data_IF_979059494600
#
_entry.id   IF_979059494600
#
_cell.length_a   1.000
_cell.length_b   1.000
_cell.length_c   1.000
_cell.angle_alpha   90.00
_cell.angle_beta   90.00
_cell.angle_gamma   90.00
#
_symmetry.space_group_name_H-M   'P 1'
#
loop_
_entity.id
_entity.type
_entity.pdbx_description
1 polymer ?
#
# COMPACT_ATOMS: atom_id res chain seq x y z
N UNK A 1 0.46 -30.28 -47.64
CA UNK A 1 -0.22 -31.34 -46.74
C UNK A 1 0.67 -31.32 -45.64
N UNK A 2 -0.54 -31.01 -44.51
CA UNK A 2 0.23 -30.88 -42.57
C UNK A 2 -0.15 -32.03 -42.32
N UNK A 3 1.02 -32.96 -41.94
CA UNK A 3 1.45 -34.45 -41.06
C UNK A 3 0.61 -34.09 -40.13
N UNK A 4 -0.13 -34.28 -39.51
CA UNK A 4 -0.84 -34.75 -37.88
C UNK A 4 0.49 -35.76 -37.43
N UNK A 5 1.20 -35.22 -36.37
CA UNK A 5 1.61 -36.13 -34.98
C UNK A 5 1.01 -36.39 -34.36
N UNK A 6 0.53 -37.47 -34.19
CA UNK A 6 -0.33 -37.75 -32.71
C UNK A 6 0.62 -38.27 -31.31
N UNK A 7 1.89 -37.86 -31.89
CA UNK A 7 2.58 -37.58 -30.55
C UNK A 7 3.01 -36.20 -29.97
N UNK A 8 2.44 -34.95 -30.79
CA UNK A 8 2.97 -33.82 -30.64
C UNK A 8 2.18 -33.10 -29.09
N UNK A 9 2.96 -33.30 -28.20
CA UNK A 9 2.14 -32.56 -27.20
C UNK A 9 2.88 -31.03 -26.85
N UNK A 10 1.59 -30.01 -26.76
CA UNK A 10 2.26 -28.74 -26.69
C UNK A 10 1.44 -28.27 -24.85
N UNK A 11 1.77 -27.28 -24.44
CA UNK A 11 1.37 -26.21 -23.41
C UNK A 11 0.66 -25.14 -23.67
N UNK A 12 -0.84 -25.82 -23.97
CA UNK A 12 -1.86 -24.49 -23.95
C UNK A 12 -1.49 -23.54 -22.15
N UNK A 13 -2.09 -21.99 -22.74
CA UNK A 13 -2.22 -21.34 -21.53
C UNK A 13 -3.28 -21.33 -21.37
N UNK A 14 -3.52 -21.58 -19.82
CA UNK A 14 -5.04 -21.67 -19.10
C UNK A 14 -5.47 -20.00 -18.43
N UNK A 15 -6.56 -19.93 -18.70
CA UNK A 15 -7.05 -18.74 -17.45
C UNK A 15 -6.77 -19.18 -16.09
N UNK A 16 -6.06 -18.77 -15.18
CA UNK A 16 -6.23 -18.79 -13.95
C UNK A 16 -7.37 -19.30 -12.88
N UNK A 17 -8.85 -18.38 -13.71
CA UNK A 17 -9.74 -18.39 -12.91
C UNK A 17 -11.01 -19.78 -13.05
N UNK A 18 -10.88 -19.73 -14.69
CA UNK A 18 -12.11 -21.39 -14.92
C UNK A 18 -11.19 -22.15 -15.98
N UNK A 19 -10.14 -21.97 -15.87
CA UNK A 19 -8.90 -22.77 -16.53
C UNK A 19 -9.30 -23.30 -18.09
N UNK A 20 -10.34 -22.53 -18.71
CA UNK A 20 -10.17 -22.30 -20.08
C UNK A 20 -8.46 -22.17 -20.78
N UNK A 21 -8.95 -22.35 -22.27
CA UNK A 21 -7.66 -22.38 -22.71
C UNK A 21 -8.02 -21.24 -23.11
N UNK A 22 -6.09 -20.09 -23.44
CA UNK A 22 -6.62 -18.66 -23.84
C UNK A 22 -6.00 -18.85 -25.20
N UNK A 23 -6.89 -17.92 -25.83
CA UNK A 23 -6.80 -17.97 -27.44
C UNK A 23 -6.23 -16.44 -27.68
N UNK A 24 -5.33 -16.04 -27.84
CA UNK A 24 -4.80 -14.58 -28.70
C UNK A 24 -5.38 -14.12 -29.55
N UNK A 25 -6.21 -13.06 -29.31
CA UNK A 25 -6.86 -12.88 -30.12
C UNK A 25 -6.15 -10.86 -30.48
N UNK A 26 -5.65 -10.97 -31.84
CA UNK A 26 -5.03 -9.16 -31.56
C UNK A 26 -6.20 -8.26 -32.37
N UNK A 27 -6.04 -7.42 -31.42
CA UNK A 27 -7.43 -6.11 -31.01
C UNK A 27 -6.11 -4.87 -31.03
N UNK A 28 -6.70 -4.08 -31.76
CA UNK A 28 -6.09 -2.53 -31.33
C UNK A 28 -6.52 -2.05 -29.92
N UNK A 29 -5.41 -1.25 -29.77
CA UNK A 29 -5.47 -1.01 -27.84
C UNK A 29 -4.85 0.45 -27.97
N UNK A 30 -4.84 0.95 -26.81
CA UNK A 30 -4.52 2.61 -26.71
C UNK A 30 -2.93 2.29 -26.02
N UNK A 31 -2.08 3.21 -26.13
CA UNK A 31 -1.01 2.82 -25.22
C UNK A 31 -0.48 4.01 -25.04
N UNK A 32 0.15 4.57 -24.00
CA UNK A 32 1.11 5.62 -23.49
C UNK A 32 2.45 5.79 -23.63
N UNK A 33 2.93 6.03 -25.07
CA UNK A 33 4.91 6.64 -24.97
C UNK A 33 5.30 6.71 -23.69
N UNK A 34 5.70 5.68 -23.31
CA UNK A 34 6.65 5.62 -21.84
C UNK A 34 8.10 6.33 -21.78
N UNK A 35 8.17 5.56 -22.90
CA UNK A 35 10.27 6.41 -23.01
C UNK A 35 10.43 7.82 -22.76
N UNK A 36 9.45 8.77 -23.29
CA UNK A 36 10.14 10.06 -23.01
C UNK A 36 9.74 10.53 -21.12
N UNK A 37 8.40 10.03 -20.87
CA UNK A 37 8.42 9.72 -19.54
C UNK A 37 8.89 9.26 -18.58
N UNK A 38 9.78 8.07 -18.38
CA UNK A 38 11.04 7.00 -17.84
C UNK A 38 12.20 8.38 -18.10
N UNK A 39 12.67 8.49 -19.08
CA UNK A 39 13.87 9.51 -19.11
C UNK A 39 13.90 10.73 -18.24
N UNK A 40 12.33 11.66 -17.93
CA UNK A 40 12.40 12.30 -17.35
C UNK A 40 12.75 12.29 -15.60
N UNK A 41 11.88 11.41 -15.25
CA UNK A 41 12.40 10.80 -14.11
C UNK A 41 13.45 9.99 -13.84
N UNK A 42 13.85 9.13 -14.35
CA UNK A 42 15.43 8.30 -14.44
C UNK A 42 16.16 9.52 -14.30
N UNK A 43 16.06 11.04 -14.87
CA UNK A 43 17.01 12.08 -14.38
C UNK A 43 17.03 12.94 -13.09
N UNK A 44 15.62 12.87 -12.86
CA UNK A 44 15.37 13.09 -11.49
C UNK A 44 16.16 12.57 -10.11
N UNK A 45 15.86 10.93 -10.47
CA UNK A 45 16.49 10.20 -9.66
C UNK A 45 17.70 9.65 -9.50
N UNK A 46 18.16 10.31 -10.85
CA UNK A 46 19.70 10.59 -10.76
C UNK A 46 19.90 11.43 -9.95
N UNK A 47 19.52 12.72 -10.11
CA UNK A 47 19.97 14.22 -9.25
C UNK A 47 19.27 13.85 -7.96
N UNK A 48 19.06 12.21 -7.19
CA UNK A 48 19.01 12.39 -6.07
C UNK A 48 17.57 12.69 -5.32
N UNK A 49 16.79 13.27 -6.12
CA UNK A 49 15.28 13.54 -5.59
C UNK A 49 14.01 12.59 -5.24
N UNK A 50 14.96 11.14 -5.38
CA UNK A 50 13.93 9.85 -4.65
C UNK A 50 14.67 8.99 -4.19
N UNK A 51 14.16 8.60 -3.08
CA UNK A 51 15.22 7.85 -1.98
C UNK A 51 14.73 6.26 -1.64
N UNK A 52 14.89 5.04 -2.00
CA UNK A 52 13.75 3.97 -1.64
C UNK A 52 14.98 2.87 -0.86
N UNK A 53 13.87 2.92 0.27
CA UNK A 53 14.23 1.88 1.22
C UNK A 53 14.22 0.43 1.30
N UNK A 54 14.86 -0.27 0.79
CA UNK A 54 14.50 -1.47 0.14
C UNK A 54 15.64 -2.61 -0.58
N UNK A 55 15.98 -3.46 0.18
CA UNK A 55 17.16 -4.18 -0.43
C UNK A 55 17.52 -4.69 -1.81
N UNK A 56 18.20 -3.68 -3.06
CA UNK A 56 18.44 -3.32 -3.90
C UNK A 56 17.06 -3.37 -5.19
N UNK A 57 16.38 -2.69 -4.35
CA UNK A 57 15.05 -2.28 -5.17
C UNK A 57 15.28 -1.12 -6.16
N UNK A 58 15.91 -0.17 -5.59
CA UNK A 58 16.36 1.09 -6.57
C UNK A 58 16.85 0.92 -7.73
N UNK A 59 17.87 -0.22 -7.85
CA UNK A 59 18.37 -0.69 -9.16
C UNK A 59 17.43 -1.66 -10.16
N UNK A 60 16.02 -2.16 -9.31
CA UNK A 60 15.09 -2.88 -9.99
C UNK A 60 14.51 -1.58 -10.19
N UNK A 61 13.97 -0.64 -9.89
CA UNK A 61 13.49 0.14 -10.50
C UNK A 61 14.07 1.11 -11.73
N UNK A 62 15.23 1.43 -11.44
CA UNK A 62 16.15 1.78 -12.67
C UNK A 62 15.81 0.74 -13.45
N UNK A 63 16.41 -0.41 -13.49
CA UNK A 63 16.20 -1.46 -14.33
C UNK A 63 14.89 -1.31 -15.37
N UNK A 64 13.87 -1.09 -14.66
CA UNK A 64 12.21 -1.43 -15.19
C UNK A 64 12.00 0.31 -16.15
N UNK A 65 12.51 1.02 -15.41
CA UNK A 65 12.48 2.60 -16.13
C UNK A 65 13.10 2.60 -17.35
N UNK A 66 14.67 2.29 -17.26
CA UNK A 66 15.45 2.28 -18.42
C UNK A 66 14.99 1.15 -19.77
N UNK A 67 13.91 -0.09 -19.71
CA UNK A 67 13.83 -1.00 -20.08
C UNK A 67 12.38 -1.11 -20.02
N UNK A 68 11.79 0.43 -20.27
CA UNK A 68 10.53 0.36 -20.04
C UNK A 68 9.50 0.84 -21.63
N UNK A 69 8.77 -0.77 -21.85
CA UNK A 69 7.87 -0.73 -23.30
C UNK A 69 7.00 0.84 -23.02
N UNK A 70 6.25 0.77 -24.12
CA UNK A 70 4.92 1.83 -24.21
C UNK A 70 3.66 0.06 -23.34
N UNK A 71 3.00 1.78 -22.63
CA UNK A 71 1.84 0.77 -21.48
C UNK A 71 0.58 1.06 -21.95
N UNK A 72 0.22 -0.61 -22.14
CA UNK A 72 -1.46 -0.73 -23.22
C UNK A 72 -1.83 -0.19 -21.61
N UNK A 73 -3.03 0.91 -21.70
CA UNK A 73 -3.85 1.41 -20.68
C UNK A 73 -5.08 0.62 -20.98
N UNK A 74 -5.81 -0.14 -22.28
CA UNK A 74 -7.06 -0.34 -22.52
C UNK A 74 -7.62 -1.84 -21.98
N UNK A 75 -8.40 -2.07 -21.31
CA UNK A 75 -9.17 -3.58 -20.73
C UNK A 75 -10.19 -3.70 -21.22
N UNK A 76 -10.40 -4.75 -22.01
CA UNK A 76 -11.77 -5.38 -22.09
C UNK A 76 -12.60 -5.92 -21.11
N UNK A 77 -12.81 -5.49 -20.10
CA UNK A 77 -13.37 -5.40 -18.93
C UNK A 77 -14.54 -4.73 -18.48
N UNK A 78 -15.97 -5.51 -18.18
CA UNK A 78 -17.06 -4.70 -17.86
C UNK A 78 -16.99 -3.82 -16.65
N UNK A 79 -16.34 -3.99 -15.99
CA UNK A 79 -16.17 -2.95 -14.70
C UNK A 79 -14.78 -2.05 -14.45
N UNK A 80 -15.07 -0.60 -14.32
CA UNK A 80 -14.05 0.21 -14.40
C UNK A 80 -14.24 1.49 -15.03
N UNK A 81 -13.02 2.25 -15.12
CA UNK A 81 -13.79 3.40 -15.39
C UNK A 81 -13.67 3.48 -16.89
N UNK A 82 -14.46 3.87 -18.18
CA UNK A 82 -14.36 3.73 -19.07
C UNK A 82 -13.67 4.99 -19.90
N UNK A 83 -12.50 4.79 -20.71
CA UNK A 83 -11.50 5.20 -21.56
C UNK A 83 -12.72 6.71 -22.04
N UNK A 84 -12.28 7.93 -21.98
CA UNK A 84 -12.81 9.34 -21.98
C UNK A 84 -12.58 9.20 -23.69
N UNK A 85 -12.74 8.26 -24.83
CA UNK A 85 -12.99 7.91 -26.14
C UNK A 85 -14.07 7.57 -26.82
N UNK A 86 -13.97 8.80 -27.89
CA UNK A 86 -15.37 8.72 -28.57
C UNK A 86 -15.17 8.86 -30.06
N UNK A 87 -16.18 7.51 -31.12
CA UNK A 87 -16.18 7.96 -32.22
C UNK A 87 -17.72 8.36 -32.70
N UNK A 88 -17.26 9.05 -34.45
CA UNK A 88 -18.15 9.49 -34.49
C UNK A 88 -19.14 8.52 -35.26
N UNK A 89 -20.51 7.85 -34.95
CA UNK A 89 -20.86 6.42 -35.67
C UNK A 89 -20.76 6.38 -36.91
N UNK A 90 -21.61 7.72 -37.79
CA UNK A 90 -21.72 7.58 -38.89
C UNK A 90 -20.17 7.88 -39.78
N UNK A 91 -19.44 8.24 -39.60
CA UNK A 91 -18.30 8.35 -40.18
C UNK A 91 -17.02 6.99 -39.59
N UNK A 92 -17.47 6.04 -38.84
CA UNK A 92 -16.66 5.26 -38.51
C UNK A 92 -17.64 3.74 -38.94
N UNK A 93 -18.22 3.49 -40.09
CA UNK A 93 -18.89 2.71 -40.39
C UNK A 93 -18.33 1.16 -40.29
N UNK A 94 -16.98 0.86 -39.97
CA UNK A 94 -16.55 -0.24 -39.78
C UNK A 94 -16.18 -1.25 -38.37
N UNK A 95 -17.05 -0.08 -37.36
CA UNK A 95 -16.49 -0.18 -36.25
C UNK A 95 -17.56 -1.35 -35.86
N UNK A 96 -17.28 -2.38 -35.15
CA UNK A 96 -18.27 -3.87 -34.55
C UNK A 96 -18.79 -2.89 -33.37
N UNK A 97 -19.95 -3.48 -33.36
CA UNK A 97 -20.26 -3.60 -32.21
C UNK A 97 -21.44 -4.90 -31.96
N UNK A 98 -21.72 -4.80 -30.31
CA UNK A 98 -22.68 -6.21 -29.80
C UNK A 98 -23.22 -4.92 -28.65
N UNK A 99 -24.97 -5.27 -29.03
CA UNK A 99 -25.88 -4.51 -27.97
C UNK A 99 -27.05 -5.71 -27.68
N UNK A 100 -27.56 -5.14 -26.68
CA UNK A 100 -28.71 -5.63 -26.06
C UNK A 100 -30.28 -5.35 -26.80
N UNK A 101 -31.01 -5.50 -27.09
CA UNK A 101 -32.37 -4.91 -27.50
C UNK A 101 -33.47 -6.20 -27.45
N UNK A 102 -34.46 -5.41 -27.47
CA UNK A 102 -35.76 -6.34 -27.54
C UNK A 102 -36.31 -6.27 -29.09
N UNK A 103 -35.34 -5.89 -29.65
CA UNK A 103 -36.34 -5.92 -31.41
C UNK A 103 -34.95 -6.52 -31.94
N UNK A 104 -35.03 -7.13 -33.19
CA UNK A 104 -34.82 -8.03 -34.04
C UNK A 104 -35.33 -7.71 -35.37
N UNK A 105 -33.76 -7.26 -35.92
CA UNK A 105 -33.63 -6.96 -37.69
C UNK A 105 -33.18 -7.83 -38.37
N UNK A 106 -33.22 -8.54 -39.06
CA UNK A 106 -32.27 -9.08 -39.68
C UNK A 106 -31.86 -8.57 -41.24
N UNK A 107 -30.55 -8.78 -41.25
CA UNK A 107 -30.01 -8.51 -42.56
C UNK A 107 -27.93 -9.29 -43.05
N UNK A 108 -27.64 -8.98 -43.79
CA UNK A 108 -26.12 -9.57 -44.54
C UNK A 108 -25.38 -8.73 -43.36
N UNK A 109 -24.78 -9.81 -42.79
CA UNK A 109 -23.56 -9.46 -41.99
C UNK A 109 -24.31 -8.61 -40.49
N UNK A 110 -25.78 -8.95 -39.95
CA UNK A 110 -25.90 -8.69 -38.81
C UNK A 110 -26.18 -10.17 -38.44
N UNK A 111 -25.48 -10.33 -36.92
CA UNK A 111 -25.46 -11.84 -36.01
C UNK A 111 -26.87 -11.64 -35.08
N UNK A 112 -27.81 -12.23 -34.66
CA UNK A 112 -28.79 -12.07 -34.11
C UNK A 112 -28.55 -13.25 -33.07
N UNK A 113 -28.49 -13.24 -31.39
CA UNK A 113 -28.47 -14.26 -30.53
C UNK A 113 -29.47 -14.20 -29.68
N UNK A 114 -30.96 -14.80 -29.47
CA UNK A 114 -31.61 -14.91 -28.54
C UNK A 114 -31.39 -15.26 -27.22
N UNK A 115 -31.65 -14.56 -26.43
CA UNK A 115 -31.65 -15.11 -24.81
C UNK A 115 -32.78 -15.47 -24.15
N UNK A 116 -33.04 -15.88 -23.24
CA UNK A 116 -34.23 -16.72 -22.53
C UNK A 116 -34.81 -15.85 -21.78
N UNK A 117 -34.50 -14.73 -21.45
CA UNK A 117 -35.19 -13.27 -20.93
C UNK A 117 -36.04 -12.81 -22.23
N UNK A 118 -36.27 -13.17 -23.24
CA UNK A 118 -37.01 -12.75 -24.37
C UNK A 118 -36.15 -11.36 -25.29
N UNK A 119 -34.94 -10.99 -24.66
CA UNK A 119 -33.90 -9.85 -25.25
C UNK A 119 -33.15 -10.57 -26.56
N UNK A 120 -32.49 -9.98 -27.53
CA UNK A 120 -31.25 -10.44 -28.18
C UNK A 120 -30.69 -9.75 -27.82
N UNK A 121 -28.86 -10.39 -28.36
CA UNK A 121 -27.42 -10.21 -28.55
C UNK A 121 -27.81 -10.04 -30.42
N UNK A 122 -27.55 -8.68 -30.72
CA UNK A 122 -27.60 -8.02 -31.60
C UNK A 122 -25.94 -7.19 -32.18
N UNK A 123 -25.31 -8.43 -33.11
CA UNK A 123 -24.09 -7.72 -33.46
C UNK A 123 -23.58 -7.57 -35.03
N UNK A 124 -23.19 -6.51 -35.11
CA UNK A 124 -22.55 -6.36 -36.29
C UNK A 124 -21.90 -4.64 -36.79
N UNK A 125 -21.53 -4.39 -38.14
CA UNK A 125 -20.73 -2.97 -38.01
C UNK A 125 -21.74 -1.75 -38.24
N UNK A 126 -21.48 -0.62 -37.62
CA UNK A 126 -22.46 0.32 -37.34
C UNK A 126 -22.72 0.59 -38.47
N UNK A 127 -22.38 0.29 -39.70
CA UNK A 127 -22.95 0.59 -41.09
C UNK A 127 -23.51 -0.02 -41.72
N UNK A 128 -23.61 -1.09 -41.07
CA UNK A 128 -24.76 -2.37 -41.37
C UNK A 128 -26.16 -2.40 -40.48
N UNK A 129 -25.60 -1.99 -39.10
CA UNK A 129 -26.88 -1.96 -37.67
C UNK A 129 -27.73 -0.17 -37.97
N UNK A 130 -26.74 1.01 -38.37
CA UNK A 130 -27.70 2.22 -38.13
C UNK A 130 -28.92 2.76 -39.28
N UNK A 131 -28.98 1.51 -40.52
CA UNK A 131 -29.93 1.55 -41.48
C UNK A 131 -31.32 1.08 -40.88
N UNK A 132 -30.99 0.03 -39.29
CA UNK A 132 -31.75 -0.49 -38.66
C UNK A 132 -32.63 -0.28 -37.46
N UNK A 133 -31.50 0.11 -36.63
CA UNK A 133 -31.90 0.66 -35.36
C UNK A 133 -31.19 1.72 -35.13
N UNK A 134 -31.73 2.50 -34.20
CA UNK A 134 -31.51 3.63 -33.65
C UNK A 134 -29.75 4.44 -33.41
N UNK A 135 -29.35 5.34 -33.20
CA UNK A 135 -27.91 5.00 -32.59
C UNK A 135 -27.76 4.92 -31.21
N UNK A 136 -29.42 5.50 -30.19
CA UNK A 136 -29.94 5.93 -28.89
C UNK A 136 -29.72 4.21 -28.54
N UNK A 137 -30.69 3.54 -29.44
CA UNK A 137 -30.85 2.27 -28.97
C UNK A 137 -29.52 1.07 -28.69
N UNK A 138 -28.64 1.19 -29.84
CA UNK A 138 -27.30 0.61 -29.76
C UNK A 138 -26.62 0.89 -28.94
N UNK A 139 -26.96 2.62 -28.30
CA UNK A 139 -25.70 2.97 -26.90
C UNK A 139 -26.81 2.64 -25.45
N UNK A 140 -27.70 2.29 -25.59
CA UNK A 140 -28.85 1.53 -24.54
C UNK A 140 -27.94 0.72 -24.19
N UNK A 141 -28.03 -0.37 -25.38
CA UNK A 141 -27.92 -1.62 -24.99
C UNK A 141 -26.30 -2.10 -25.11
N UNK A 142 -25.34 -1.06 -25.34
CA UNK A 142 -23.83 -1.78 -25.81
C UNK A 142 -22.92 -2.41 -24.48
N UNK A 143 -22.61 -3.60 -25.14
CA UNK A 143 -22.09 -4.34 -24.29
C UNK A 143 -20.75 -4.77 -25.26
N UNK A 144 -20.23 -4.34 -25.89
CA UNK A 144 -19.11 -4.38 -26.48
C UNK A 144 -18.64 -3.41 -28.39
N UNK A 145 -17.75 -2.77 -27.73
CA UNK A 145 -17.08 -2.19 -29.25
C UNK A 145 -15.96 -2.58 -29.77
N UNK A 146 -15.26 -2.35 -30.61
CA UNK A 146 -14.56 -3.44 -31.75
C UNK A 146 -14.07 -1.95 -32.58
N UNK A 147 -13.18 -0.99 -32.26
CA UNK A 147 -12.71 -0.07 -33.69
C UNK A 147 -11.59 -0.40 -34.11
N UNK A 148 -11.45 -0.31 -35.51
CA UNK A 148 -10.09 -0.66 -36.43
C UNK A 148 -9.31 0.14 -36.15
N UNK A 149 -7.95 -0.36 -36.38
CA UNK A 149 -6.53 1.01 -35.75
C UNK A 149 -6.88 2.05 -36.07
N UNK A 150 -7.22 1.88 -37.41
CA UNK A 150 -7.56 3.73 -38.29
C UNK A 150 -8.70 4.42 -37.74
N UNK A 151 -9.73 3.78 -36.99
CA UNK A 151 -10.60 4.92 -36.96
C UNK A 151 -10.24 6.18 -35.96
N UNK A 152 -11.33 6.83 -36.70
CA UNK A 152 -10.99 8.33 -35.93
C UNK A 152 -11.62 8.70 -34.73
N UNK A 153 -11.02 8.91 -33.73
CA UNK A 153 -11.78 9.25 -32.82
C UNK A 153 -11.62 10.72 -31.99
N UNK A 154 -12.31 10.97 -30.79
CA UNK A 154 -12.17 12.58 -30.01
C UNK A 154 -11.68 11.64 -28.41
N UNK A 155 -11.42 12.67 -27.84
CA UNK A 155 -11.11 13.00 -26.71
C UNK A 155 -12.05 13.82 -26.07
N UNK A 156 -13.02 13.53 -24.96
CA UNK A 156 -13.83 14.46 -24.72
C UNK A 156 -14.09 13.59 -22.97
N UNK A 157 -14.10 14.24 -22.50
CA UNK A 157 -14.16 14.11 -20.75
C UNK A 157 -15.97 14.05 -20.08
N UNK A 158 -16.77 14.50 -20.74
CA UNK A 158 -18.10 14.44 -20.78
C UNK A 158 -18.98 13.86 -21.73
N UNK A 159 -20.35 13.50 -21.13
CA UNK A 159 -21.54 13.00 -21.96
C UNK A 159 -22.34 14.19 -23.14
N UNK A 160 -22.18 15.37 -22.50
CA UNK A 160 -22.85 16.77 -23.44
C UNK A 160 -22.56 16.93 -24.70
N UNK A 161 -23.66 16.72 -25.60
CA UNK A 161 -23.63 16.65 -26.88
C UNK A 161 -23.21 15.89 -28.34
N UNK A 162 -23.55 14.52 -26.89
CA UNK A 162 -22.98 13.19 -27.82
C UNK A 162 -23.76 12.37 -28.72
N UNK A 163 -25.26 12.77 -29.47
CA UNK A 163 -25.99 12.34 -30.29
C UNK A 163 -25.66 11.73 -31.30
N UNK A 164 -24.20 12.10 -31.73
CA UNK A 164 -23.71 11.60 -32.88
C UNK A 164 -22.65 10.67 -32.51
N UNK A 165 -22.08 11.25 -31.29
CA UNK A 165 -20.89 9.63 -30.86
C UNK A 165 -21.50 8.29 -30.06
N UNK A 166 -20.46 7.44 -30.23
CA UNK A 166 -20.54 6.27 -29.62
C UNK A 166 -19.30 6.34 -28.58
N UNK A 167 -19.06 5.71 -27.26
CA UNK A 167 -18.11 5.86 -26.49
C UNK A 167 -17.82 4.38 -26.76
N UNK A 168 -16.01 4.68 -26.48
CA UNK A 168 -15.24 3.10 -26.49
C UNK A 168 -15.45 2.21 -25.46
N UNK A 169 -15.88 1.16 -24.99
CA UNK A 169 -16.14 0.24 -24.20
C UNK A 169 -14.81 -0.47 -23.72
N UNK A 170 -13.87 -0.15 -23.61
CA UNK A 170 -12.69 -0.28 -23.33
C UNK A 170 -12.67 0.36 -21.69
N UNK A 171 -12.18 0.19 -21.06
CA UNK A 171 -11.55 0.60 -18.92
C UNK A 171 -10.61 0.72 -19.39
N UNK A 172 -10.21 1.46 -18.75
CA UNK A 172 -8.93 1.70 -17.82
C UNK A 172 -8.22 0.78 -17.35
N UNK A 173 -6.64 0.55 -17.61
CA UNK A 173 -5.80 -0.05 -16.44
C UNK A 173 -6.08 0.50 -15.15
N UNK A 174 -6.55 -0.68 -14.54
CA UNK A 174 -6.30 -0.34 -13.21
C UNK A 174 -4.69 0.41 -12.44
N UNK A 175 -4.06 0.50 -13.08
CA UNK A 175 -2.79 0.95 -12.27
C UNK A 175 -2.77 2.30 -13.16
N UNK A 176 -3.41 2.07 -14.35
CA UNK A 176 -3.64 4.01 -14.93
C UNK A 176 -4.25 5.18 -14.08
N UNK A 177 -5.40 4.56 -13.33
CA UNK A 177 -5.86 5.15 -12.50
C UNK A 177 -5.41 5.26 -11.42
N UNK A 178 -5.26 4.37 -10.55
CA UNK A 178 -4.60 4.42 -8.98
C UNK A 178 -2.50 4.93 -9.43
N UNK A 179 -2.17 5.06 -10.38
CA UNK A 179 -1.31 6.27 -10.32
C UNK A 179 -1.29 7.68 -10.66
N UNK A 180 -2.35 8.07 -10.64
CA UNK A 180 -3.49 9.45 -10.53
C UNK A 180 -3.26 9.55 -8.95
N UNK A 181 -3.46 8.49 -8.23
CA UNK A 181 -3.62 8.95 -6.57
C UNK A 181 -3.34 10.20 -6.34
N UNK A 182 -1.85 10.16 -6.04
CA UNK A 182 -0.99 10.99 -5.19
C UNK A 182 -1.32 12.56 -5.31
N UNK A 183 -1.77 12.80 -6.28
CA UNK A 183 -2.28 14.45 -6.88
C UNK A 183 -3.37 14.60 -6.83
N UNK A 184 -4.43 13.12 -8.05
CA UNK A 184 -5.97 13.86 -7.28
C UNK A 184 -6.55 13.98 -6.59
N UNK A 185 -5.86 13.23 -5.76
CA UNK A 185 -6.87 13.45 -3.79
C UNK A 185 -6.67 14.62 -3.08
N UNK A 186 -5.27 14.77 -3.43
CA UNK A 186 -5.03 16.13 -2.58
C UNK A 186 -5.47 17.61 -3.93
N UNK A 187 -5.67 17.51 -4.98
CA UNK A 187 -6.26 18.49 -6.06
C UNK A 187 -7.52 18.62 -5.40
N UNK A 188 -8.43 17.44 -5.05
CA UNK A 188 -10.19 17.31 -4.79
C UNK A 188 -10.37 17.42 -3.52
N UNK A 189 -9.45 17.37 -2.48
CA UNK A 189 -9.84 17.36 -1.11
C UNK A 189 -10.17 19.09 -0.72
N UNK A 190 -8.82 19.58 -0.55
CA UNK A 190 -9.22 20.96 0.46
C UNK A 190 -8.43 21.74 -0.20
N UNK A 191 -9.08 22.78 -0.28
CA UNK A 191 -8.58 24.73 -1.46
C UNK A 191 -6.91 23.95 -0.23
N UNK A 192 -5.65 24.08 -1.52
CA UNK A 192 -4.23 23.98 -0.41
C UNK A 192 -3.28 23.02 -0.31
N UNK A 193 -4.34 22.05 -0.27
CA UNK A 193 -3.41 20.53 0.55
C UNK A 193 -2.79 20.69 -0.76
N UNK A 194 -3.24 20.17 -2.10
CA UNK A 194 -1.54 20.11 -3.42
C UNK A 194 -0.88 20.80 -2.62
N UNK A 195 -0.76 22.36 -2.42
CA UNK A 195 0.33 23.15 -2.37
C UNK A 195 0.94 22.37 -0.97
N UNK A 196 -0.09 22.37 -0.13
CA UNK A 196 1.15 21.85 1.53
C UNK A 196 1.80 20.03 1.55
N UNK A 197 0.86 19.51 0.73
CA UNK A 197 1.57 18.10 0.96
C UNK A 197 2.27 17.45 -0.15
N UNK A 198 1.92 18.25 -1.25
CA UNK A 198 2.43 17.28 -2.40
C UNK A 198 4.27 17.63 -2.89
N UNK A 199 5.59 17.45 -2.58
CA UNK A 199 5.37 16.13 -2.55
C UNK A 199 5.30 15.28 -1.16
N UNK A 200 4.40 13.81 -1.32
CA UNK A 200 4.27 13.51 0.08
C UNK A 200 5.97 13.14 0.93
N UNK A 201 6.44 12.98 2.02
CA UNK A 201 7.23 12.50 2.68
C UNK A 201 8.31 11.23 2.56
N UNK A 202 7.49 10.68 2.26
CA UNK A 202 7.16 9.12 2.11
C UNK A 202 6.00 8.33 1.58
N UNK A 203 6.36 7.35 0.71
CA UNK A 203 5.30 6.30 0.40
C UNK A 203 5.72 4.98 0.78
N UNK A 204 5.08 4.12 1.57
CA UNK A 204 4.96 3.21 1.92
C UNK A 204 4.08 1.70 1.15
N UNK A 205 4.35 0.61 0.64
CA UNK A 205 3.97 -0.20 -0.25
C UNK A 205 4.94 -1.66 -0.08
N UNK A 206 3.90 -2.51 -0.12
CA UNK A 206 5.16 -3.90 -1.07
C UNK A 206 5.93 -3.65 -1.98
N UNK A 207 7.07 -4.11 -1.96
CA UNK A 207 8.43 -4.30 -3.24
C UNK A 207 7.41 -4.74 -4.46
N UNK A 208 6.66 -5.96 -4.54
CA UNK A 208 6.03 -6.73 -5.68
C UNK A 208 5.33 -5.70 -6.27
N UNK A 209 4.95 -4.25 -5.86
CA UNK A 209 4.02 -3.68 -6.56
C UNK A 209 4.91 -2.51 -6.87
N UNK A 210 6.03 -2.25 -7.03
CA UNK A 210 7.49 -1.32 -7.27
C UNK A 210 7.20 -1.16 -8.44
N UNK A 211 7.21 -2.10 -9.78
CA UNK A 211 7.19 -1.48 -10.75
C UNK A 211 5.95 -1.21 -11.38
N UNK A 212 4.95 -1.65 -11.82
CA UNK A 212 3.45 -1.78 -11.42
C UNK A 212 2.46 -0.26 -10.83
N UNK A 213 2.93 -0.03 -9.54
CA UNK A 213 2.17 0.94 -8.92
C UNK A 213 3.48 2.17 -8.56
N UNK A 214 4.07 2.24 -7.49
CA UNK A 214 5.16 3.08 -7.49
C UNK A 214 5.75 3.74 -8.78
N UNK A 215 6.31 2.89 -10.17
CA UNK A 215 7.02 3.77 -10.82
C UNK A 215 5.89 4.37 -11.71
N UNK A 216 4.53 3.75 -12.03
CA UNK A 216 3.44 4.77 -12.62
C UNK A 216 3.18 5.59 -11.97
N UNK A 217 3.06 5.85 -10.78
CA UNK A 217 3.04 6.77 -9.94
C UNK A 217 3.92 7.97 -10.37
N UNK A 218 5.42 7.76 -10.23
CA UNK A 218 6.45 8.27 -10.82
C UNK A 218 6.29 8.88 -12.29
N UNK A 219 5.98 8.36 -12.99
CA UNK A 219 5.47 8.30 -14.50
C UNK A 219 4.29 9.63 -14.66
N UNK A 220 3.18 9.27 -13.84
CA UNK A 220 1.82 10.00 -14.24
C UNK A 220 2.12 11.44 -13.73
N UNK A 221 2.28 11.17 -12.19
CA UNK A 221 2.51 12.17 -11.10
C UNK A 221 3.93 13.20 -11.53
N UNK A 222 4.98 12.73 -12.18
CA UNK A 222 6.02 13.75 -12.96
C UNK A 222 5.27 14.53 -14.14
N UNK A 223 4.46 13.98 -15.05
CA UNK A 223 3.85 14.55 -16.41
C UNK A 223 2.98 15.84 -15.86
N UNK A 224 2.12 15.43 -14.91
CA UNK A 224 0.80 16.05 -14.79
C UNK A 224 1.88 17.26 -14.17
N UNK A 225 2.31 17.16 -12.74
CA UNK A 225 2.54 18.51 -12.11
C UNK A 225 4.25 18.98 -12.25
N UNK A 226 5.24 18.12 -12.59
CA UNK A 226 6.57 18.68 -12.74
C UNK A 226 7.27 18.31 -12.12
N UNK A 227 6.58 17.49 -10.79
CA UNK A 227 7.71 16.81 -9.81
C UNK A 227 7.48 15.52 -9.28
N UNK A 228 8.32 14.88 -8.96
CA UNK A 228 7.83 13.60 -8.01
C UNK A 228 6.98 13.44 -7.54
N UNK A 229 5.82 11.88 -6.95
CA UNK A 229 4.85 12.94 -5.95
C UNK A 229 5.65 12.03 -4.62
N UNK A 230 6.74 11.44 -4.49
CA UNK A 230 7.05 11.44 -3.24
C UNK A 230 8.69 11.61 -3.05
N UNK A 231 9.05 12.21 -2.17
CA UNK A 231 10.54 12.02 -1.89
C UNK A 231 11.41 10.65 -1.30
N UNK A 232 10.25 9.71 -0.87
CA UNK A 232 11.01 8.66 -0.47
C UNK A 232 10.04 7.16 -0.99
N UNK A 233 10.89 6.43 -0.52
CA UNK A 233 9.55 5.35 -0.70
C UNK A 233 10.30 4.32 0.28
N UNK A 234 9.17 3.55 1.18
CA UNK A 234 9.63 2.48 1.80
C UNK A 234 8.55 1.12 1.34
N UNK A 235 9.79 0.28 1.09
CA UNK A 235 9.70 -1.07 0.85
C UNK A 235 8.96 -2.06 2.01
N UNK A 236 7.81 -2.69 2.50
CA UNK A 236 7.77 -3.45 2.66
C UNK A 236 8.40 -4.85 2.49
N UNK A 237 8.01 -5.98 2.86
CA UNK A 237 8.26 -7.29 2.44
C UNK A 237 6.94 -8.28 2.49
N UNK A 238 6.84 -9.01 1.78
CA UNK A 238 5.43 -9.85 1.92
C UNK A 238 5.52 -10.72 3.32
N UNK A 239 4.30 -11.03 3.53
CA UNK A 239 4.31 -11.43 4.84
C UNK A 239 4.07 -13.30 4.27
N UNK A 240 4.86 -14.36 4.95
CA UNK A 240 4.94 -16.05 4.81
C UNK A 240 4.62 -16.31 6.30
N UNK A 241 3.89 -17.45 5.58
CA UNK A 241 3.97 -18.71 6.91
C UNK A 241 5.36 -18.94 7.49
N UNK A 242 5.04 -19.57 9.04
CA UNK A 242 6.41 -20.23 9.17
C UNK A 242 7.17 -21.39 8.42
N UNK A 243 6.69 -22.16 7.53
CA UNK A 243 7.47 -22.36 6.20
C UNK A 243 8.08 -21.44 5.32
N UNK A 244 7.98 -20.25 5.56
CA UNK A 244 8.72 -19.40 4.07
C UNK A 244 7.55 -19.17 2.86
N UNK A 245 6.44 -20.03 3.16
CA UNK A 245 5.75 -20.30 1.59
C UNK A 245 4.90 -18.76 1.50
N UNK A 246 4.16 -17.98 0.32
CA UNK A 246 3.22 -17.69 0.33
C UNK A 246 1.67 -17.73 1.04
N UNK A 247 1.20 -16.94 1.36
CA UNK A 247 -0.33 -17.27 2.02
C UNK A 247 -1.40 -17.19 1.44
N UNK A 248 -1.70 -18.15 1.13
CA UNK A 248 -3.02 -18.07 -0.14
C UNK A 248 -4.62 -18.66 0.54
N UNK A 249 -5.64 -18.03 -0.24
CA UNK A 249 -6.85 -19.21 0.70
C UNK A 249 -7.18 -20.34 0.39
N UNK A 250 -6.32 -20.74 -1.34
CA UNK A 250 -6.33 -22.20 -1.88
C UNK A 250 -5.38 -22.95 -1.55
N UNK A 251 -4.31 -22.35 0.06
CA UNK A 251 -3.10 -23.23 0.22
C UNK A 251 -3.92 -23.17 1.98
N UNK A 252 -4.77 -23.06 2.31
CA UNK A 252 -5.33 -22.75 3.55
C UNK A 252 -4.46 -22.36 5.08
N UNK A 253 -3.17 -21.47 4.44
CA UNK A 253 -2.47 -21.04 5.09
C UNK A 253 -1.82 -19.84 5.63
N UNK A 254 -3.61 -18.97 5.24
CA UNK A 254 -3.70 -17.99 5.34
C UNK A 254 -3.63 -17.53 7.06
N UNK A 255 -3.13 -16.02 7.78
CA UNK A 255 -3.36 -15.61 9.22
C UNK A 255 -4.06 -14.64 8.65
N UNK A 256 -5.61 -15.23 10.05
CA UNK A 256 -7.11 -14.16 10.03
C UNK A 256 -6.02 -13.17 10.83
N UNK A 257 -5.53 -12.00 10.64
CA UNK A 257 -5.61 -10.80 11.66
C UNK A 257 -6.25 -10.43 13.00
N UNK A 258 -7.53 -10.55 12.28
CA UNK A 258 -8.78 -10.44 13.66
C UNK A 258 -8.71 -11.97 14.30
N UNK A 259 -8.65 -12.90 14.30
CA UNK A 259 -8.15 -14.26 15.29
C UNK A 259 -6.72 -13.71 15.84
N UNK A 260 -5.64 -13.27 15.41
CA UNK A 260 -5.01 -12.90 16.42
C UNK A 260 -4.95 -11.73 17.26
N UNK A 261 -5.59 -11.24 16.94
CA UNK A 261 -6.55 -9.38 17.62
C UNK A 261 -6.68 -10.01 19.25
N UNK A 262 -8.05 -11.30 18.77
CA UNK A 262 -8.70 -12.00 19.89
C UNK A 262 -8.03 -12.41 20.33
N UNK A 263 -7.29 -13.25 20.09
CA UNK A 263 -6.22 -14.07 21.09
C UNK A 263 -5.07 -13.50 21.56
N UNK A 264 -4.28 -12.78 21.18
CA UNK A 264 -2.74 -11.95 21.06
C UNK A 264 -3.43 -10.56 21.87
N UNK A 265 -4.31 -9.58 21.29
CA UNK A 265 -3.93 -8.46 21.24
C UNK A 265 -3.92 -7.64 20.38
N UNK A 266 -4.14 -6.44 19.51
CA UNK A 266 -3.58 -5.84 18.48
C UNK A 266 -2.05 -5.13 18.71
N UNK A 267 -1.86 -4.89 20.19
CA UNK A 267 -0.13 -4.62 19.51
C UNK A 267 0.54 -5.66 19.98
N UNK A 268 0.16 -6.71 20.07
CA UNK A 268 1.05 -8.17 20.03
C UNK A 268 1.08 -8.37 18.39
N UNK A 269 0.11 -8.65 17.91
CA UNK A 269 -0.35 -8.29 16.05
C UNK A 269 0.96 -7.37 15.36
N UNK A 270 0.86 -6.60 15.78
CA UNK A 270 1.65 -5.33 15.00
C UNK A 270 2.75 -5.22 15.93
N UNK A 271 3.15 -5.72 16.91
CA UNK A 271 4.66 -5.42 16.71
C UNK A 271 5.23 -7.00 16.67
N UNK A 272 5.01 -7.85 16.23
CA UNK A 272 5.03 -9.09 15.83
C UNK A 272 5.26 -8.76 14.03
N UNK A 273 4.60 -7.96 13.34
CA UNK A 273 4.90 -7.73 12.28
C UNK A 273 6.07 -7.01 11.48
N UNK A 274 6.71 -6.27 12.58
CA UNK A 274 7.25 -5.08 12.26
C UNK A 274 8.90 -5.56 13.04
N UNK A 275 8.74 -6.04 14.41
CA UNK A 275 10.28 -6.26 14.64
C UNK A 275 11.00 -6.77 14.21
N UNK A 276 12.45 -7.26 13.78
CA UNK A 276 13.44 -8.10 12.95
C UNK A 276 12.92 -7.71 11.33
N UNK A 277 11.94 -6.55 11.14
CA UNK A 277 11.78 -6.82 9.26
C UNK A 277 12.90 -5.83 8.75
N UNK A 278 12.96 -5.96 7.64
CA UNK A 278 13.86 -5.43 7.28
C UNK A 278 13.38 -5.33 5.72
N UNK A 279 13.55 -3.46 5.07
CA UNK A 279 12.98 -3.30 3.99
C UNK A 279 12.76 -3.97 2.84
N UNK A 280 12.40 -4.32 2.01
CA UNK A 280 12.27 -5.31 0.79
C UNK A 280 12.60 -6.65 1.07
N UNK A 281 12.63 -7.13 2.41
CA UNK A 281 12.35 -8.26 2.35
C UNK A 281 11.59 -9.09 2.99
N UNK A 282 11.08 -10.15 2.92
CA UNK A 282 9.77 -11.19 3.26
C UNK A 282 10.06 -11.43 4.55
N UNK A 283 9.04 -11.98 5.27
CA UNK A 283 9.20 -12.18 6.83
C UNK A 283 8.17 -13.19 7.26
N UNK A 284 8.50 -14.34 7.41
CA UNK A 284 7.94 -15.43 7.94
C UNK A 284 7.06 -15.21 9.20
N UNK A 285 6.09 -15.28 9.83
CA UNK A 285 5.50 -15.67 10.96
C UNK A 285 4.69 -15.92 10.98
N UNK A 286 4.59 -16.65 12.69
CA UNK A 286 4.16 -17.28 13.10
C UNK A 286 3.06 -17.60 14.51
N UNK A 287 2.78 -18.63 15.05
CA UNK A 287 2.07 -18.11 16.14
C UNK A 287 3.57 -17.72 17.81
N UNK A 288 4.45 -18.12 17.51
CA UNK A 288 5.65 -18.01 18.18
C UNK A 288 6.08 -16.60 18.89
N UNK A 289 5.74 -16.02 17.45
CA UNK A 289 6.04 -14.58 17.46
C UNK A 289 4.92 -13.63 18.05
N UNK A 290 3.88 -13.91 17.87
CA UNK A 290 2.40 -13.22 18.62
C UNK A 290 3.04 -13.77 19.95
N UNK A 291 3.26 -14.52 20.49
CA UNK A 291 2.88 -15.21 21.97
C UNK A 291 4.19 -14.15 22.75
N UNK A 292 5.45 -14.43 21.93
CA UNK A 292 6.93 -13.28 22.36
C UNK A 292 6.29 -11.91 22.27
N UNK A 293 5.52 -11.06 21.33
CA UNK A 293 5.29 -10.08 21.24
C UNK A 293 3.74 -10.09 22.82
N UNK A 294 2.94 -10.44 22.70
CA UNK A 294 2.06 -10.56 23.74
C UNK A 294 2.73 -11.12 25.27
N UNK A 295 3.91 -11.35 25.41
CA UNK A 295 4.73 -11.25 26.63
C UNK A 295 5.37 -9.85 26.60
N UNK A 296 6.32 -9.27 25.98
CA UNK A 296 6.30 -8.21 25.70
C UNK A 296 5.37 -6.83 26.16
N UNK A 297 4.21 -7.10 25.72
CA UNK A 297 3.07 -6.04 26.20
C UNK A 297 2.51 -6.09 27.71
N UNK A 298 2.43 -7.43 28.01
CA UNK A 298 2.65 -7.99 29.82
C UNK A 298 3.58 -7.64 30.60
N UNK A 299 4.45 -7.57 30.36
CA UNK A 299 6.18 -7.19 30.41
C UNK A 299 6.00 -5.52 30.70
N UNK A 300 5.65 -5.08 29.82
CA UNK A 300 5.05 -3.37 29.96
C UNK A 300 4.39 -3.27 30.88
N UNK A 301 3.39 -3.87 31.04
CA UNK A 301 2.05 -3.90 31.91
C UNK A 301 2.55 -3.55 33.50
N UNK A 302 3.09 -4.65 33.34
CA UNK A 302 3.72 -5.26 35.05
C UNK A 302 5.01 -3.93 35.70
N UNK A 303 5.26 -3.45 34.89
CA UNK A 303 6.52 -3.00 35.39
C UNK A 303 5.98 -1.48 35.29
N UNK A 304 5.27 -0.99 34.76
CA UNK A 304 4.40 0.35 34.64
C UNK A 304 3.48 0.08 35.96
N UNK A 305 2.81 -1.09 36.53
CA UNK A 305 2.38 -1.57 37.94
C UNK A 305 3.75 -1.28 38.79
N UNK A 306 4.36 -1.59 39.28
CA UNK A 306 5.47 -1.65 40.15
C UNK A 306 5.76 -0.77 40.09
N UNK A 307 6.32 0.52 39.04
CA UNK A 307 6.73 2.22 39.04
C UNK A 307 5.55 2.54 39.77
N UNK A 308 4.41 2.52 40.02
CA UNK A 308 3.27 2.87 40.46
C UNK A 308 3.17 2.78 42.09
N UNK A 309 3.37 1.16 42.31
CA UNK A 309 3.63 1.17 43.75
C UNK A 309 5.03 1.95 44.30
N UNK A 310 6.10 1.73 43.63
CA UNK A 310 6.95 2.13 44.33
C UNK A 310 6.87 3.89 44.28
N UNK A 311 6.06 4.53 43.56
CA UNK A 311 5.69 5.61 43.33
C UNK A 311 4.90 6.43 45.14
N UNK A 312 3.89 5.10 45.35
CA UNK A 312 2.86 5.47 46.35
C UNK A 312 3.91 5.20 47.37
N UNK A 313 4.87 4.91 48.03
CA UNK A 313 5.78 4.54 49.17
C UNK A 313 6.80 6.09 49.19
N UNK A 314 6.20 6.68 50.55
CA UNK A 314 6.79 7.91 50.66
C UNK A 314 8.08 7.86 51.67
N UNK A 315 9.31 7.75 51.08
CA UNK A 315 10.21 8.82 50.82
C UNK A 315 11.16 8.94 49.83
N UNK A 316 11.17 10.47 49.71
CA UNK A 316 12.08 11.00 48.71
C UNK A 316 13.25 11.41 49.69
N UNK A 317 14.33 10.26 49.23
CA UNK A 317 15.55 10.97 49.61
C UNK A 317 16.39 11.61 48.06
N UNK A 318 16.87 12.57 48.23
CA UNK A 318 16.85 13.77 47.33
C UNK A 318 18.59 13.63 46.86
N UNK A 319 19.13 12.48 47.76
CA UNK A 319 20.58 12.56 47.17
C UNK A 319 21.14 11.49 45.81
N UNK A 320 21.97 12.04 45.01
CA UNK A 320 22.04 10.77 43.96
C UNK A 320 22.46 9.65 44.62
N UNK A 321 22.31 8.65 43.89
CA UNK A 321 22.34 6.85 44.35
C UNK A 321 23.36 6.73 43.11
N UNK A 322 23.93 5.58 43.39
CA UNK A 322 25.29 4.67 42.68
C UNK A 322 24.71 4.57 41.74
N UNK A 323 23.68 4.54 40.94
CA UNK A 323 23.33 4.09 39.52
C UNK A 323 22.37 5.33 38.62
N UNK A 324 22.53 6.02 39.33
CA UNK A 324 21.31 7.09 38.60
C UNK A 324 22.08 7.57 37.45
N UNK A 325 23.26 7.73 37.46
CA UNK A 325 24.43 8.43 36.44
C UNK A 325 24.21 7.32 35.22
N UNK A 326 24.53 6.47 35.58
CA UNK A 326 24.45 5.31 34.82
C UNK A 326 23.39 4.68 33.98
N UNK A 327 22.18 4.94 34.70
CA UNK A 327 20.55 4.87 34.12
C UNK A 327 21.22 5.86 33.17
N UNK A 328 20.92 7.06 33.74
CA UNK A 328 20.92 7.93 33.02
C UNK A 328 21.41 8.53 31.86
N UNK A 329 22.46 7.84 31.41
CA UNK A 329 23.09 7.80 29.78
C UNK A 329 23.28 6.97 29.63
N UNK A 330 22.64 5.74 29.76
CA UNK A 330 22.16 4.67 29.48
C UNK A 330 20.74 5.19 28.51
N UNK A 331 20.07 5.85 29.04
CA UNK A 331 18.72 6.07 28.75
C UNK A 331 18.46 7.50 27.65
N UNK A 332 19.38 7.72 27.90
CA UNK A 332 20.04 9.28 26.60
C UNK A 332 20.34 8.69 25.58
N UNK A 333 21.47 7.48 25.83
CA UNK A 333 21.95 6.32 24.51
C UNK A 333 21.12 6.13 23.93
N UNK A 334 20.08 5.52 24.51
CA UNK A 334 18.89 4.66 24.07
C UNK A 334 17.51 5.51 22.91
N UNK A 335 17.64 6.91 23.49
CA UNK A 335 16.86 8.11 22.88
C UNK A 335 17.45 8.58 21.71
N UNK A 336 18.85 8.37 21.56
CA UNK A 336 19.84 9.09 20.03
C UNK A 336 19.87 7.72 18.95
N UNK A 337 20.08 6.28 19.78
CA UNK A 337 19.98 5.82 19.22
C UNK A 337 18.32 4.81 18.21
N UNK A 338 17.54 5.51 19.01
CA UNK A 338 16.30 4.90 18.64
C UNK A 338 16.20 5.83 17.15
N UNK A 339 16.16 7.37 17.67
CA UNK A 339 15.76 8.28 16.74
C UNK A 339 16.41 7.84 16.00
N UNK A 340 18.09 7.44 15.47
CA UNK A 340 18.62 7.58 14.17
C UNK A 340 18.41 6.37 14.00
N UNK A 341 18.17 5.35 14.46
CA UNK A 341 17.18 4.16 13.63
C UNK A 341 16.20 4.33 12.97
N UNK A 342 15.34 5.21 13.34
CA UNK A 342 14.12 5.86 12.74
C UNK A 342 14.15 6.81 11.56
N UNK A 343 15.32 7.56 11.80
CA UNK A 343 15.32 8.80 10.76
C UNK A 343 16.22 7.63 9.60
N UNK A 344 16.82 6.52 9.52
CA UNK A 344 17.29 5.74 8.70
C UNK A 344 16.37 5.12 8.24
N UNK A 345 15.48 5.07 8.74
CA UNK A 345 14.13 3.70 8.39
C UNK A 345 14.21 2.40 8.40
N UNK A 346 15.15 2.17 9.37
CA UNK A 346 15.52 0.71 10.40
C UNK A 346 14.54 0.10 10.93
N UNK A 347 13.15 0.59 10.73
CA UNK A 347 12.03 0.35 11.85
C UNK A 347 12.47 -0.55 12.49
N UNK A 348 12.32 -2.06 12.09
CA UNK A 348 12.11 -3.48 12.54
C UNK A 348 13.49 -3.57 13.62
N UNK A 349 14.41 -2.61 13.03
CA UNK A 349 16.01 -2.78 14.27
C UNK A 349 15.50 -2.11 15.22
N UNK A 350 15.05 -0.49 14.75
CA UNK A 350 14.82 0.01 16.16
C UNK A 350 13.90 -0.84 17.43
N UNK A 351 12.65 -1.62 16.94
CA UNK A 351 12.03 -1.77 17.61
C UNK A 351 12.58 -3.44 18.35
N UNK A 352 13.55 -3.92 17.48
CA UNK A 352 14.28 -5.41 18.17
C UNK A 352 15.07 -4.66 19.52
N UNK A 353 15.89 -3.59 19.23
CA UNK A 353 16.14 -3.06 20.21
C UNK A 353 15.58 -2.58 21.50
N UNK A 354 14.96 -1.86 20.86
CA UNK A 354 13.51 -1.42 22.39
C UNK A 354 13.00 -2.69 23.06
N UNK A 355 13.03 -3.69 22.17
CA UNK A 355 12.53 -5.19 23.04
C UNK A 355 13.44 -5.50 23.90
N UNK A 356 14.80 -5.65 23.61
CA UNK A 356 15.99 -6.04 23.76
C UNK A 356 16.22 -4.87 25.49
N UNK A 357 16.38 -3.55 25.12
CA UNK A 357 16.69 -2.89 26.56
C UNK A 357 15.59 -2.38 26.98
N UNK A 358 14.67 -2.73 26.61
CA UNK A 358 12.92 -2.85 27.60
C UNK A 358 13.19 -4.17 28.83
N UNK A 359 13.04 -5.09 27.85
CA UNK A 359 13.44 -6.29 28.72
C UNK A 359 14.74 -6.61 29.70
N UNK A 360 15.54 -6.54 28.53
CA UNK A 360 16.55 -6.54 30.11
C UNK A 360 17.69 -5.23 30.73
N UNK A 361 17.43 -4.42 30.24
CA UNK A 361 17.90 -2.99 31.19
C UNK A 361 17.15 -2.55 31.38
N UNK A 362 15.52 -2.07 31.09
CA UNK A 362 14.90 -1.60 32.13
C UNK A 362 14.18 -2.25 33.03
N UNK A 363 13.71 -3.53 32.90
CA UNK A 363 12.91 -4.72 33.42
C UNK A 363 14.26 -5.10 34.68
N UNK A 364 14.85 -5.85 33.51
CA UNK A 364 15.82 -6.78 34.70
C UNK A 364 17.17 -6.76 35.44
N UNK A 365 17.11 -5.08 35.22
CA UNK A 365 18.45 -4.02 36.07
C UNK A 365 18.04 -2.94 36.85
N UNK A 366 17.52 -1.99 36.03
CA UNK A 366 17.23 -1.00 36.18
C UNK A 366 15.74 -0.79 37.60
N UNK A 367 15.16 -1.60 37.27
CA UNK A 367 13.81 -2.19 38.49
C UNK A 367 14.57 -2.84 39.81
N UNK A 368 15.36 -3.32 39.44
CA UNK A 368 16.11 -4.25 40.52
C UNK A 368 16.93 -3.39 41.15
N UNK A 369 17.84 -2.80 40.52
CA UNK A 369 18.24 -1.10 41.30
C UNK A 369 17.61 -0.16 41.84
N UNK A 370 16.34 0.15 41.56
CA UNK A 370 15.44 1.15 42.39
C UNK A 370 14.75 0.17 43.81
N UNK A 371 14.47 -1.33 43.56
CA UNK A 371 13.79 -2.24 44.56
C UNK A 371 15.19 -2.02 45.65
N UNK A 372 16.34 -1.66 45.48
CA UNK A 372 17.79 -2.24 45.95
C UNK A 372 18.30 -0.56 46.60
N UNK A 373 17.44 0.68 46.36
CA UNK A 373 17.73 1.59 46.72
C UNK A 373 18.96 2.16 45.93
N UNK A 374 19.72 1.50 45.03
CA UNK A 374 20.77 1.75 44.14
C UNK A 374 20.75 2.86 42.73
N UNK A 375 19.13 2.87 42.34
CA UNK A 375 18.70 3.89 41.56
C UNK A 375 16.99 4.44 42.20
N UNK A 376 17.38 6.21 42.07
CA UNK A 376 16.00 6.70 42.27
C UNK A 376 14.74 6.79 42.30
N UNK A 377 13.91 6.47 42.67
CA UNK A 377 12.53 6.34 41.98
C UNK A 377 12.33 7.20 41.26
N UNK A 378 12.79 8.60 41.25
CA UNK A 378 12.65 9.61 40.18
C UNK A 378 13.13 9.05 38.65
N UNK A 379 14.07 8.73 39.20
CA UNK A 379 14.59 8.08 37.43
C UNK A 379 13.94 6.85 36.99
N UNK A 380 14.09 5.72 37.77
CA UNK A 380 13.19 4.65 37.38
C UNK A 380 12.08 5.01 36.38
N UNK A 381 11.00 6.18 37.13
CA UNK A 381 9.78 6.69 36.80
C UNK A 381 9.77 7.51 35.60
N UNK A 382 10.78 8.47 35.47
CA UNK A 382 11.20 9.30 34.08
C UNK A 382 11.74 8.31 33.18
N UNK A 383 12.35 7.27 33.66
CA UNK A 383 12.81 6.00 32.42
C UNK A 383 11.34 5.64 31.51
N UNK A 384 10.80 4.85 33.01
CA UNK A 384 9.42 4.17 32.24
C UNK A 384 8.45 5.49 31.17
N UNK A 385 8.73 6.54 31.78
CA UNK A 385 8.35 7.83 30.58
C UNK A 385 8.56 7.98 29.00
N UNK A 386 10.00 7.57 29.56
CA UNK A 386 10.87 7.46 27.86
C UNK A 386 10.74 5.93 27.15
N UNK A 387 10.16 5.01 27.83
CA UNK A 387 10.28 4.02 27.48
C UNK A 387 9.01 3.83 26.56
N UNK A 388 7.72 4.24 27.12
CA UNK A 388 6.20 4.13 26.73
C UNK A 388 6.55 5.05 25.67
N UNK A 389 7.45 6.36 25.45
CA UNK A 389 7.22 7.44 24.69
C UNK A 389 8.10 6.74 23.40
N UNK A 390 9.32 5.92 23.14
CA UNK A 390 9.41 5.24 22.51
C UNK A 390 8.91 4.13 21.66
N UNK A 391 8.35 3.23 22.49
CA UNK A 391 7.60 2.10 22.33
C UNK A 391 6.14 2.54 21.58
N UNK A 392 5.51 3.58 22.20
CA UNK A 392 4.20 3.58 21.39
C UNK A 392 3.89 3.67 20.09
N UNK A 393 4.89 4.01 18.73
CA UNK A 393 5.16 3.86 17.83
C UNK A 393 4.30 2.68 17.57
N UNK A 394 4.86 1.55 17.95
CA UNK A 394 5.06 -0.41 17.88
C UNK A 394 4.00 -0.71 18.62
N UNK A 395 3.49 -0.46 19.94
CA UNK A 395 2.52 -0.79 20.92
C UNK A 395 1.69 -0.16 21.16
N UNK A 396 0.78 1.02 20.44
CA UNK A 396 -0.09 2.19 20.90
C UNK A 396 -1.10 1.92 22.20
N UNK A 397 -1.60 0.96 21.98
CA UNK A 397 -2.43 0.62 23.49
C UNK A 397 -2.36 0.67 24.61
N UNK A 398 -1.16 -0.43 24.63
CA UNK A 398 -0.71 -0.81 26.03
C UNK A 398 -0.10 0.65 26.16
N UNK A 399 0.36 0.94 26.06
CA UNK A 399 1.37 2.37 26.44
C UNK A 399 0.66 3.58 26.49
N UNK A 400 -0.56 3.82 25.84
CA UNK A 400 -1.42 4.68 25.85
C UNK A 400 -2.29 4.58 27.27
N UNK A 401 -2.66 3.39 27.18
CA UNK A 401 -3.73 2.79 28.47
C UNK A 401 -2.54 3.58 29.84
N UNK A 402 -1.22 2.64 30.00
CA UNK A 402 -0.54 2.81 30.95
C UNK A 402 -0.29 4.40 31.35
N UNK A 403 -0.27 5.44 29.97
CA UNK A 403 0.21 6.71 30.23
C UNK A 403 -1.02 7.25 31.05
N UNK A 404 -2.04 7.00 30.38
CA UNK A 404 -3.63 7.56 31.04
C UNK A 404 -3.68 6.95 32.50
N UNK A 405 -3.41 5.98 32.96
CA UNK A 405 -3.21 5.40 34.35
C UNK A 405 -2.48 5.61 35.59
N UNK A 406 -1.02 6.02 34.53
CA UNK A 406 -0.10 6.84 35.83
C UNK A 406 -0.32 8.67 35.89
N UNK A 407 -0.85 9.27 34.87
CA UNK A 407 -1.07 10.60 34.76
C UNK A 407 -0.21 11.25 35.22
N UNK A 408 -0.45 11.91 36.06
CA UNK A 408 0.59 12.79 37.25
C UNK A 408 2.10 12.53 37.30
N UNK A 409 1.78 11.04 37.59
CA UNK A 409 3.12 10.15 37.72
C UNK A 409 4.42 10.67 36.95
N UNK A 410 3.99 10.28 35.78
CA UNK A 410 4.81 10.48 34.48
C UNK A 410 4.65 12.21 33.84
N UNK A 411 3.82 12.65 34.62
CA UNK A 411 3.82 14.23 33.90
C UNK A 411 3.35 14.57 32.95
N UNK A 412 1.90 13.84 32.80
CA UNK A 412 1.13 14.03 31.58
C UNK A 412 0.38 14.74 31.28
N UNK A 413 -0.31 15.75 30.92
CA UNK A 413 -1.77 16.41 30.72
C UNK A 413 -2.24 15.97 29.16
N UNK A 414 -1.61 15.34 28.18
CA UNK A 414 -2.24 15.05 27.23
C UNK A 414 -2.03 13.24 26.77
N UNK A 415 -2.73 13.15 25.54
CA UNK A 415 -2.62 12.03 25.18
C UNK A 415 -1.15 11.02 25.05
N UNK A 416 -0.35 10.47 24.80
CA UNK A 416 0.56 9.55 24.62
C UNK A 416 0.99 10.20 22.85
N UNK A 417 -0.20 9.97 22.03
CA UNK A 417 0.13 9.68 20.85
C UNK A 417 0.20 11.19 20.46
N UNK A 418 0.23 12.29 21.31
CA UNK A 418 0.18 13.97 21.12
C UNK A 418 1.75 14.60 21.77
N UNK A 419 2.20 13.43 22.19
CA UNK A 419 3.40 13.61 23.27
C UNK A 419 4.36 13.70 22.41
N UNK A 420 5.24 14.98 23.09
CA UNK A 420 6.80 15.48 22.43
C UNK A 420 7.74 14.21 22.03
N UNK A 421 8.37 14.01 21.07
CA UNK A 421 9.16 12.99 20.78
C UNK A 421 10.34 13.15 21.83
N UNK A 422 11.38 12.09 22.95
CA UNK A 422 11.83 12.79 23.77
C UNK A 422 13.48 13.29 23.36
N UNK A 423 14.09 13.89 23.71
CA UNK A 423 15.32 14.37 23.56
C UNK A 423 16.86 13.83 24.17
N UNK A 424 16.14 14.01 25.80
CA UNK A 424 17.10 13.62 26.42
C UNK A 424 16.04 13.75 28.03
N UNK A 425 16.41 12.82 28.87
CA UNK A 425 16.47 12.81 30.36
C UNK A 425 17.13 13.90 30.86
N UNK A 426 16.81 14.95 31.21
CA UNK A 426 17.69 16.20 32.26
C UNK A 426 16.79 15.87 33.45
N UNK A 427 17.63 15.78 34.49
CA UNK A 427 17.22 15.75 35.99
C UNK A 427 17.54 17.41 35.80
N UNK A 428 16.56 18.14 35.98
CA UNK A 428 17.17 19.59 36.61
C UNK A 428 17.08 19.44 38.05
N UNK A 429 18.14 19.43 38.50
CA UNK A 429 18.12 19.26 39.96
C UNK A 429 17.49 20.30 40.62
#
# INVERSE_FOLDING_TARGET
MAKTDPQYQTQISACYRCQSPLEPLPRAQFFIKTTPLAQKVLKKITAGELTIYGAGHDKILHHWLTNLHDWNISRQIVWGIRLPIWYHAQSNPKIAVSFLTNHKHSGDGITIKALDNGKYVVSGTLGKLLPKYSLDEIKQGLQSLIAPAKAKYILKLDEQNSQELIQETDTFDTWFSSSQWPFSTLMNNRPGDFKRYYSAAVLETGYDILPFWVMRMLLIGNFVTGKLPFKRVYLHGLVRDQKGQKMSKSKGNVINPLDVVAKYGADALRFALVVRSTPGMDKSIGEGDFKAARNLTNKIWNAARFVKLLHQESATNNSPLPKDQEFQLKINHLITQISSLLDQYKIGTAADVLYDEFWHFYCDQAIEWAKNSQLSKKLVTLGLRVMLQLLHPFVPFVTEKIWQELGTIVGNEKLLATSVWPKSLTTTI
#
